data_IF_888073667597
#
_entry.id   IF_888073667597
#
_cell.length_a   1.000
_cell.length_b   1.000
_cell.length_c   1.000
_cell.angle_alpha   90.00
_cell.angle_beta   90.00
_cell.angle_gamma   90.00
#
_symmetry.space_group_name_H-M   'P 1'
#
loop_
_entity.id
_entity.type
_entity.pdbx_description
1 polymer ?
#
# COMPACT_ATOMS: atom_id res chain seq x y z
N UNK A 1 7.17 11.67 -1.16
CA UNK A 1 8.12 12.63 -1.88
C UNK A 1 9.36 11.36 -1.90
N UNK A 2 10.02 11.95 -2.94
CA UNK A 2 11.39 11.06 -3.18
C UNK A 2 12.37 11.88 -2.01
N UNK A 3 13.20 10.89 -1.78
CA UNK A 3 14.06 11.28 -0.91
C UNK A 3 15.74 11.29 -1.46
N UNK A 4 15.99 12.67 -1.83
CA UNK A 4 17.38 12.60 -2.27
C UNK A 4 18.30 13.17 -1.52
N UNK A 5 19.76 12.40 -1.80
CA UNK A 5 21.07 12.48 -1.05
C UNK A 5 21.71 13.31 -2.27
N UNK A 6 21.89 14.76 -2.14
CA UNK A 6 23.09 15.29 -2.79
C UNK A 6 23.84 15.69 -1.79
N UNK A 7 25.81 14.83 -2.09
CA UNK A 7 27.45 14.97 -1.79
C UNK A 7 27.58 15.65 -2.44
N UNK A 8 28.42 17.03 -2.20
CA UNK A 8 28.60 17.72 -3.27
C UNK A 8 28.75 19.20 -2.03
N UNK A 9 30.59 19.29 -2.12
CA UNK A 9 31.20 20.74 -1.33
C UNK A 9 30.68 21.98 -2.35
N UNK A 10 31.07 21.64 -4.20
CA UNK A 10 30.75 23.55 -4.48
C UNK A 10 29.36 23.76 -4.85
N UNK A 11 29.13 24.68 -4.25
CA UNK A 11 27.33 25.42 -4.08
C UNK A 11 27.08 25.90 -5.57
N UNK A 12 27.86 25.67 -6.59
CA UNK A 12 27.53 26.21 -7.72
C UNK A 12 26.72 25.20 -8.12
N UNK A 13 27.91 23.80 -8.38
CA UNK A 13 27.48 22.81 -8.68
C UNK A 13 26.00 22.10 -8.18
N UNK A 14 26.33 22.36 -6.37
CA UNK A 14 25.11 22.49 -5.83
C UNK A 14 23.89 22.65 -6.39
N UNK A 15 23.84 23.79 -6.92
CA UNK A 15 22.87 24.84 -7.29
C UNK A 15 22.00 24.28 -8.65
N UNK A 16 23.14 24.03 -9.25
CA UNK A 16 22.78 23.65 -10.92
C UNK A 16 21.81 21.93 -10.65
N UNK A 17 22.59 20.83 -9.74
CA UNK A 17 22.14 20.07 -9.42
C UNK A 17 20.67 20.00 -9.00
N UNK A 18 20.44 20.55 -7.62
CA UNK A 18 18.85 20.69 -7.26
C UNK A 18 18.22 21.44 -8.08
N UNK A 19 18.22 22.62 -9.12
CA UNK A 19 17.49 23.26 -10.17
C UNK A 19 17.03 22.01 -10.71
N UNK A 20 17.98 20.99 -11.37
CA UNK A 20 17.41 19.70 -12.63
C UNK A 20 16.52 19.13 -11.73
N UNK A 21 16.97 18.43 -9.99
CA UNK A 21 16.20 17.66 -9.89
C UNK A 21 14.41 18.40 -9.33
N UNK A 22 14.47 19.73 -9.03
CA UNK A 22 13.41 20.49 -8.66
C UNK A 22 12.25 20.82 -9.98
N UNK A 23 12.61 20.68 -11.01
CA UNK A 23 12.45 20.70 -12.69
C UNK A 23 12.03 19.71 -12.65
N UNK A 24 12.22 18.27 -12.53
CA UNK A 24 12.02 17.21 -12.52
C UNK A 24 10.44 16.44 -11.81
N UNK A 25 10.76 16.80 -10.34
CA UNK A 25 9.57 16.24 -9.27
C UNK A 25 8.60 17.26 -9.07
N UNK A 26 8.63 18.72 -9.79
CA UNK A 26 7.62 19.94 -9.70
C UNK A 26 8.24 20.48 -8.24
N UNK A 27 9.13 20.34 -8.10
CA UNK A 27 9.60 20.94 -6.51
C UNK A 27 8.46 20.08 -5.42
N UNK A 28 8.24 18.75 -5.79
CA UNK A 28 7.87 17.37 -4.66
C UNK A 28 8.90 16.65 -4.52
N UNK A 29 9.89 17.14 -3.49
CA UNK A 29 11.08 15.94 -3.36
C UNK A 29 11.92 16.60 -2.04
N UNK A 30 12.34 15.42 -1.30
CA UNK A 30 13.26 15.96 -0.16
C UNK A 30 14.53 15.82 -0.99
N UNK A 31 15.31 17.22 -0.51
CA UNK A 31 17.27 17.25 -0.77
C UNK A 31 17.38 17.31 0.39
N UNK A 32 18.31 16.10 1.12
CA UNK A 32 19.64 16.38 2.09
C UNK A 32 20.89 16.63 1.43
N UNK A 33 21.36 17.63 1.93
CA UNK A 33 22.73 17.91 1.11
C UNK A 33 23.95 17.76 2.36
N UNK A 34 24.86 16.55 2.10
CA UNK A 34 26.59 16.73 2.79
C UNK A 34 27.24 17.20 1.78
N UNK A 35 28.05 18.06 2.55
CA UNK A 35 29.23 18.71 1.72
C UNK A 35 30.99 18.52 2.01
N UNK A 36 31.00 16.66 2.45
CA UNK A 36 31.98 16.30 2.87
C UNK A 36 31.64 14.68 2.91
N UNK A 37 33.02 14.31 2.69
CA UNK A 37 33.10 12.46 3.26
C UNK A 37 31.99 11.88 4.76
N UNK A 38 32.51 12.58 5.67
CA UNK A 38 32.23 12.36 6.76
C UNK A 38 30.40 12.67 7.05
N UNK A 39 30.06 13.45 6.51
CA UNK A 39 28.41 13.33 5.91
C UNK A 39 27.91 12.82 5.38
N UNK A 40 28.54 12.44 3.99
CA UNK A 40 27.90 11.53 3.33
C UNK A 40 28.27 9.99 3.62
N UNK A 41 28.77 9.56 4.04
CA UNK A 41 28.62 8.20 5.10
C UNK A 41 27.82 7.78 6.11
N UNK A 42 27.60 8.82 6.62
CA UNK A 42 26.84 8.96 8.00
C UNK A 42 25.30 9.24 7.39
N UNK A 43 25.03 10.22 6.58
CA UNK A 43 24.03 9.62 5.69
C UNK A 43 23.34 8.37 5.15
N UNK A 44 24.34 7.70 3.98
CA UNK A 44 23.84 6.64 3.72
C UNK A 44 23.73 5.97 4.43
N UNK A 45 24.73 5.61 5.81
CA UNK A 45 24.37 4.73 6.29
C UNK A 45 23.21 4.57 7.85
N UNK A 46 22.63 5.70 7.45
CA UNK A 46 21.28 6.07 8.27
C UNK A 46 19.69 6.15 8.16
N UNK A 47 20.04 6.92 6.50
CA UNK A 47 19.16 7.14 5.81
C UNK A 47 18.67 6.39 4.35
N UNK A 48 17.49 6.09 4.06
CA UNK A 48 16.73 5.66 3.05
C UNK A 48 16.69 6.91 2.04
N UNK A 49 17.05 6.54 0.73
CA UNK A 49 17.26 7.70 -0.55
C UNK A 49 16.50 6.69 -1.81
N UNK A 50 15.87 7.83 -2.56
CA UNK A 50 15.47 7.33 -3.69
C UNK A 50 16.81 7.11 -4.76
N UNK A 51 17.40 8.08 -4.50
CA UNK A 51 18.60 8.83 -5.29
C UNK A 51 19.74 9.59 -5.01
N UNK A 52 20.59 8.93 -4.82
CA UNK A 52 22.03 9.62 -4.65
C UNK A 52 22.50 10.17 -5.04
N UNK A 53 23.21 11.84 -5.11
CA UNK A 53 24.14 12.34 -6.35
C UNK A 53 25.34 12.42 -5.49
N UNK A 54 26.42 11.94 -6.19
CA UNK A 54 27.52 12.09 -5.59
C UNK A 54 29.18 12.46 -6.47
N UNK A 55 29.97 13.60 -5.45
CA UNK A 55 31.24 13.96 -6.31
C UNK A 55 32.05 13.28 -5.74
N UNK A 56 33.44 12.57 -6.51
CA UNK A 56 34.50 11.79 -6.21
C UNK A 56 35.19 12.84 -5.49
N UNK A 57 35.62 13.73 -5.29
CA UNK A 57 36.10 14.97 -4.57
C UNK A 57 35.41 15.56 -3.69
N UNK A 58 35.74 15.36 -1.98
CA UNK A 58 35.29 16.05 -1.31
C UNK A 58 36.23 15.92 -0.26
N UNK A 59 36.23 16.95 0.80
CA UNK A 59 36.23 17.64 2.09
C UNK A 59 36.27 16.16 2.76
N UNK A 60 37.20 15.74 3.79
CA UNK A 60 37.47 14.25 4.44
C UNK A 60 36.37 14.66 6.00
N UNK A 61 36.23 15.42 6.44
CA UNK A 61 35.76 15.88 7.79
C UNK A 61 34.49 16.79 7.44
N UNK A 62 35.39 18.12 6.62
CA UNK A 62 34.43 19.65 7.09
C UNK A 62 34.55 19.68 5.39
N UNK A 63 33.42 21.08 5.28
CA UNK A 63 33.64 22.23 3.42
C UNK A 63 35.11 23.08 3.67
N UNK A 64 35.99 22.72 5.02
CA UNK A 64 37.20 24.09 5.03
C UNK A 64 38.33 23.64 4.39
N UNK A 65 38.23 21.61 4.84
CA UNK A 65 39.43 20.41 4.22
C UNK A 65 39.69 21.21 2.48
N UNK A 66 40.78 20.49 2.47
CA UNK A 66 41.16 20.97 0.80
C UNK A 66 40.38 19.39 0.41
N UNK A 67 39.43 19.64 -1.23
CA UNK A 67 39.13 18.00 -1.66
C UNK A 67 40.13 16.78 -1.94
N UNK A 68 40.14 15.77 -1.83
CA UNK A 68 40.59 14.39 -2.03
C UNK A 68 39.86 13.70 -2.92
N UNK A 69 40.37 12.48 -3.25
CA UNK A 69 39.66 11.49 -4.19
C UNK A 69 39.01 10.33 -3.03
N UNK A 70 37.49 10.90 -2.87
CA UNK A 70 36.85 9.99 -1.67
C UNK A 70 36.10 8.54 -2.20
N UNK A 71 36.16 8.35 -3.61
CA UNK A 71 35.49 7.29 -4.70
C UNK A 71 35.51 5.65 -3.89
N UNK A 72 36.69 5.56 -3.06
CA UNK A 72 36.81 4.52 -2.93
C UNK A 72 35.95 4.48 -1.52
N UNK A 73 35.80 4.97 -0.73
CA UNK A 73 35.60 5.46 0.96
C UNK A 73 33.64 5.44 0.27
N UNK A 74 33.32 6.13 -0.54
CA UNK A 74 31.96 6.12 -1.12
C UNK A 74 31.15 4.89 -1.80
N UNK A 75 31.86 4.17 -2.72
CA UNK A 75 31.81 2.96 -3.25
C UNK A 75 31.65 1.99 -2.29
N UNK A 76 32.63 1.78 -1.42
CA UNK A 76 32.51 0.85 -0.60
C UNK A 76 31.12 0.32 0.70
N UNK A 77 30.78 1.96 1.08
CA UNK A 77 29.91 2.33 2.21
C UNK A 77 28.66 2.11 1.33
N UNK A 78 28.45 2.19 0.27
CA UNK A 78 27.45 2.17 -0.92
C UNK A 78 27.15 0.81 -1.18
N UNK A 79 27.75 0.08 -1.43
CA UNK A 79 27.80 -1.42 -1.57
C UNK A 79 27.71 -2.20 0.25
N UNK A 80 28.08 -1.72 1.07
CA UNK A 80 27.89 -2.23 1.98
C UNK A 80 26.37 -1.73 2.97
N UNK A 81 25.72 -1.02 2.47
CA UNK A 81 24.36 -0.19 2.60
C UNK A 81 23.10 -1.22 2.51
N UNK A 82 22.84 -1.76 3.50
CA UNK A 82 20.89 -2.35 3.20
C UNK A 82 20.28 -1.87 3.00
N UNK A 83 20.22 -0.34 3.34
CA UNK A 83 19.33 1.08 3.04
C UNK A 83 18.81 1.22 1.68
N UNK A 84 19.96 1.30 1.15
CA UNK A 84 20.29 2.00 -0.24
C UNK A 84 20.43 0.94 -1.62
N UNK A 85 20.29 -0.42 -1.01
CA UNK A 85 20.10 -1.56 -1.93
C UNK A 85 19.20 -1.01 -3.30
N UNK A 86 18.29 -0.26 -3.07
CA UNK A 86 17.53 0.11 -4.24
C UNK A 86 17.65 1.52 -5.07
N UNK A 87 18.50 2.35 -4.34
CA UNK A 87 18.85 3.88 -5.15
C UNK A 87 19.56 3.75 -6.24
N UNK A 88 18.75 4.94 -6.93
CA UNK A 88 19.44 5.21 -8.46
C UNK A 88 21.20 5.54 -7.53
N UNK A 89 22.17 5.95 -7.89
CA UNK A 89 23.16 6.26 -7.65
C UNK A 89 24.28 6.89 -8.98
N UNK A 90 24.42 8.30 -8.87
CA UNK A 90 25.06 8.81 -10.66
C UNK A 90 26.27 9.37 -9.58
N UNK A 91 27.21 9.39 -9.93
CA UNK A 91 28.53 9.84 -9.81
C UNK A 91 28.74 11.46 -10.60
N UNK A 92 28.81 12.36 -9.93
CA UNK A 92 28.88 13.66 -11.25
C UNK A 92 30.50 14.03 -10.89
N UNK A 93 31.16 14.46 -11.69
CA UNK A 93 32.94 14.83 -11.33
C UNK A 93 33.08 15.65 -12.68
N UNK A 94 34.34 16.70 -12.26
CA UNK A 94 34.61 17.99 -12.92
C UNK A 94 35.89 17.49 -13.35
N UNK A 95 36.18 15.97 -12.88
CA UNK A 95 37.68 15.77 -13.40
C UNK A 95 37.61 14.58 -14.10
N UNK A 96 37.68 15.14 -15.66
CA UNK A 96 37.33 14.14 -16.94
C UNK A 96 38.40 12.79 -16.74
N UNK A 97 39.32 13.11 -16.64
CA UNK A 97 40.91 11.96 -16.18
C UNK A 97 40.22 10.76 -14.96
N UNK A 98 39.84 11.42 -14.24
CA UNK A 98 39.49 10.66 -12.60
C UNK A 98 37.90 10.00 -13.53
N UNK A 99 37.26 11.04 -14.37
CA UNK A 99 35.84 9.76 -14.94
C UNK A 99 36.03 8.69 -15.89
N UNK A 100 37.50 8.94 -16.71
CA UNK A 100 37.63 7.97 -17.25
C UNK A 100 38.65 6.59 -16.87
N UNK A 101 39.15 6.79 -16.20
CA UNK A 101 39.94 5.87 -14.84
C UNK A 101 39.23 5.00 -14.34
N UNK A 102 38.12 5.40 -13.94
CA UNK A 102 37.38 5.08 -12.79
C UNK A 102 35.56 4.19 -13.46
N UNK A 103 35.48 4.74 -14.35
CA UNK A 103 34.81 4.32 -15.53
C UNK A 103 34.40 2.95 -15.37
N UNK A 104 35.51 1.61 -15.47
CA UNK A 104 35.22 0.29 -15.40
C UNK A 104 34.79 -0.02 -13.66
N UNK A 105 35.00 0.67 -12.99
CA UNK A 105 34.88 0.40 -11.32
C UNK A 105 33.38 0.55 -11.09
N UNK A 106 33.32 2.21 -11.64
CA UNK A 106 31.25 2.30 -11.25
C UNK A 106 30.74 1.63 -11.90
N UNK A 107 30.83 1.11 -13.19
CA UNK A 107 30.47 -0.25 -13.94
C UNK A 107 29.81 -1.21 -13.29
N UNK A 108 30.84 -1.87 -12.80
CA UNK A 108 31.04 -2.91 -11.80
C UNK A 108 29.97 -2.88 -10.44
N UNK A 109 30.03 -1.61 -10.00
CA UNK A 109 29.12 -0.64 -8.49
C UNK A 109 27.99 -0.37 -9.04
N UNK A 110 27.50 -0.91 -10.62
CA UNK A 110 26.19 -0.04 -10.89
C UNK A 110 26.04 1.37 -10.91
N UNK A 111 26.73 1.96 -10.41
CA UNK A 111 27.06 3.47 -10.85
C UNK A 111 26.86 4.06 -12.15
N UNK A 112 26.48 5.06 -12.08
CA UNK A 112 26.32 5.79 -13.72
C UNK A 112 27.27 7.08 -13.20
N UNK A 113 28.68 7.16 -14.02
CA UNK A 113 29.37 8.09 -13.80
C UNK A 113 29.68 8.83 -15.47
N UNK A 114 29.42 9.72 -14.64
CA UNK A 114 29.20 11.20 -15.62
C UNK A 114 30.55 12.26 -15.49
N UNK A 115 30.76 13.01 -16.30
CA UNK A 115 31.60 13.99 -16.54
C UNK A 115 30.49 15.18 -16.14
N UNK A 116 30.83 15.81 -15.31
CA UNK A 116 29.94 17.49 -15.21
C UNK A 116 31.04 18.70 -15.58
N UNK A 117 30.00 19.49 -16.81
CA UNK A 117 30.69 20.74 -16.88
C UNK A 117 29.42 21.65 -16.62
N UNK A 118 29.37 22.99 -16.15
CA UNK A 118 28.71 23.84 -16.44
C UNK A 118 27.92 24.08 -17.56
N UNK A 119 28.34 23.64 -18.87
CA UNK A 119 27.66 24.21 -20.12
C UNK A 119 27.39 22.48 -20.82
N UNK A 120 27.52 21.50 -20.50
CA UNK A 120 27.21 20.33 -20.61
C UNK A 120 25.82 20.36 -20.45
N UNK A 121 24.98 19.57 -21.32
CA UNK A 121 23.67 19.26 -21.54
C UNK A 121 23.97 17.58 -20.93
N UNK A 122 24.97 16.90 -21.25
CA UNK A 122 25.01 15.17 -21.23
C UNK A 122 24.92 15.26 -19.27
N UNK A 123 25.53 15.50 -18.49
CA UNK A 123 25.27 15.35 -17.18
C UNK A 123 23.31 15.57 -16.59
N UNK A 124 22.72 16.89 -17.13
CA UNK A 124 21.38 16.93 -17.14
C UNK A 124 20.59 16.12 -17.56
N UNK A 125 20.40 15.74 -18.82
CA UNK A 125 19.90 14.59 -19.54
C UNK A 125 20.05 13.19 -18.84
N UNK A 126 20.94 12.64 -18.21
CA UNK A 126 21.42 11.34 -17.91
C UNK A 126 20.86 11.37 -16.33
N UNK A 127 20.95 12.56 -15.31
CA UNK A 127 20.58 12.58 -14.15
C UNK A 127 18.46 13.00 -14.09
N UNK A 128 18.02 13.59 -15.48
CA UNK A 128 17.05 13.76 -15.76
C UNK A 128 16.26 12.26 -16.02
N UNK A 129 17.07 11.08 -16.51
CA UNK A 129 16.54 9.95 -16.93
C UNK A 129 16.52 9.02 -15.67
N UNK A 130 17.66 9.03 -14.53
CA UNK A 130 17.88 8.38 -13.83
C UNK A 130 16.43 8.87 -12.46
N UNK A 131 16.21 10.38 -12.65
CA UNK A 131 15.03 10.65 -12.06
C UNK A 131 13.80 10.35 -12.70
N UNK A 132 13.62 9.64 -13.31
CA UNK A 132 12.18 8.78 -14.75
C UNK A 132 12.11 7.33 -13.76
N UNK A 133 13.69 7.19 -13.26
CA UNK A 133 13.97 5.49 -12.47
C UNK A 133 13.16 5.80 -11.38
N UNK A 134 13.55 6.76 -10.52
CA UNK A 134 13.23 7.24 -9.25
C UNK A 134 11.47 7.03 -9.49
N UNK A 135 11.05 5.46 -8.60
CA UNK A 135 9.65 5.61 -7.73
C UNK A 135 9.16 6.59 -7.50
N UNK A 136 8.37 7.76 -7.88
CA UNK A 136 7.58 8.32 -6.84
C UNK A 136 6.50 7.84 -6.45
N UNK A 137 6.69 6.88 -5.94
CA UNK A 137 5.63 6.17 -5.02
C UNK A 137 5.48 7.16 -4.42
N UNK A 138 3.67 7.72 -4.88
CA UNK A 138 2.95 8.75 -3.93
C UNK A 138 2.43 8.06 -2.70
N UNK A 139 3.28 8.13 -1.55
CA UNK A 139 3.47 7.68 -0.57
C UNK A 139 2.00 7.92 0.37
N UNK A 140 1.14 6.90 -0.20
CA UNK A 140 -0.29 6.77 1.10
C UNK A 140 -0.43 6.28 2.20
N UNK A 141 -0.68 6.72 2.83
CA UNK A 141 -0.92 6.38 4.43
C UNK A 141 -1.81 5.12 4.24
N UNK A 142 -2.96 4.74 3.53
CA UNK A 142 -3.80 4.21 3.19
C UNK A 142 -3.86 3.48 1.87
N UNK A 143 -4.48 1.80 1.23
CA UNK A 143 -5.21 1.66 0.31
C UNK A 143 -6.22 1.15 1.05
N UNK A 144 -7.03 1.29 0.10
CA UNK A 144 -9.01 0.39 0.05
C UNK A 144 -8.97 0.00 -1.42
N UNK A 145 -9.35 -1.13 -0.59
CA UNK A 145 -9.99 -2.11 -2.42
C UNK A 145 -10.96 -2.37 -2.33
N UNK A 146 -11.97 -1.93 -3.01
CA UNK A 146 -13.36 -2.05 -3.56
C UNK A 146 -13.70 -3.50 -4.33
N UNK A 147 -14.17 -3.80 -4.35
CA UNK A 147 -14.42 -4.20 -5.63
C UNK A 147 -15.87 -4.36 -6.56
N UNK A 148 -16.62 -3.23 -5.78
CA UNK A 148 -17.42 -2.87 -6.82
C UNK A 148 -17.63 -1.51 -6.77
N UNK A 149 -18.29 -0.87 -7.83
CA UNK A 149 -18.24 0.90 -7.87
C UNK A 149 -19.04 1.43 -6.90
N UNK A 150 -20.27 0.39 -6.51
CA UNK A 150 -21.52 1.10 -5.70
C UNK A 150 -19.91 1.17 -4.41
N UNK A 151 -19.85 0.36 -4.02
CA UNK A 151 -18.58 -0.13 -2.72
C UNK A 151 -17.77 1.21 -2.38
N UNK A 152 -17.20 1.41 -3.69
CA UNK A 152 -16.35 2.87 -3.84
C UNK A 152 -17.22 3.70 -4.04
N UNK A 153 -18.28 4.27 -4.17
CA UNK A 153 -18.92 5.32 -4.11
C UNK A 153 -19.64 5.32 -2.59
N UNK A 154 -19.72 4.60 -1.66
CA UNK A 154 -19.97 4.61 -0.71
C UNK A 154 -19.46 5.31 0.22
N UNK A 155 -17.88 6.06 -0.11
CA UNK A 155 -17.02 6.97 0.84
C UNK A 155 -17.31 8.07 1.12
N UNK A 156 -18.31 8.37 -0.16
CA UNK A 156 -18.80 10.21 -0.20
C UNK A 156 -19.74 10.34 1.01
N UNK A 157 -20.65 8.68 1.78
CA UNK A 157 -21.34 8.66 2.88
C UNK A 157 -20.86 8.73 4.36
N UNK A 158 -19.73 8.14 4.30
CA UNK A 158 -18.90 7.65 5.25
C UNK A 158 -17.85 8.45 5.88
N UNK A 159 -17.77 9.99 5.68
CA UNK A 159 -17.20 11.02 6.36
C UNK A 159 -15.46 10.94 5.28
N UNK A 160 -15.29 10.39 4.39
CA UNK A 160 -14.25 11.07 3.86
C UNK A 160 -13.84 11.59 2.71
N UNK A 161 -13.15 12.76 2.66
CA UNK A 161 -13.15 13.67 1.46
C UNK A 161 -12.80 13.05 0.55
N UNK A 162 -13.71 13.45 -0.86
CA UNK A 162 -13.12 12.21 -2.29
C UNK A 162 -12.48 13.56 -2.89
N UNK A 163 -11.26 13.18 -3.59
CA UNK A 163 -10.70 13.55 -4.73
C UNK A 163 -10.95 13.42 -6.00
N UNK A 164 -9.92 13.18 -7.23
CA UNK A 164 -10.17 12.97 -8.15
C UNK A 164 -10.14 11.68 -8.67
N UNK A 165 -10.82 11.20 -9.68
CA UNK A 165 -10.39 9.87 -9.87
C UNK A 165 -8.90 9.82 -11.27
N UNK A 166 -8.59 8.90 -10.65
CA UNK A 166 -6.79 8.85 -12.03
C UNK A 166 -6.20 7.94 -11.95
N UNK A 167 -5.56 7.59 -13.40
CA UNK A 167 -5.20 5.89 -13.35
C UNK A 167 -3.71 6.09 -13.05
N UNK A 168 -2.87 5.06 -11.90
CA UNK A 168 -1.73 5.20 -11.42
C UNK A 168 -1.12 4.05 -11.59
N UNK A 169 -0.24 3.25 -12.77
CA UNK A 169 -0.08 2.52 -12.76
C UNK A 169 -0.75 1.48 -13.51
N UNK A 170 -1.72 1.70 -14.18
CA UNK A 170 -2.72 1.09 -14.91
C UNK A 170 -3.78 0.66 -14.13
N UNK A 171 -4.17 0.75 -12.75
CA UNK A 171 -4.94 0.84 -11.19
C UNK A 171 -6.01 2.59 -11.46
N UNK A 172 -7.52 1.79 -11.59
CA UNK A 172 -8.03 3.07 -11.11
C UNK A 172 -8.32 3.37 -9.93
N UNK A 173 -7.73 4.28 -9.32
CA UNK A 173 -7.90 5.03 -8.30
C UNK A 173 -8.70 6.62 -7.87
N UNK A 174 -9.30 6.41 -6.78
CA UNK A 174 -10.15 7.74 -6.41
C UNK A 174 -8.69 8.15 -4.88
N UNK A 175 -8.14 9.34 -5.50
CA UNK A 175 -7.95 9.84 -4.15
C UNK A 175 -8.85 10.21 -3.40
N UNK A 176 -8.54 10.04 -1.80
CA UNK A 176 -9.31 9.88 -0.75
C UNK A 176 -8.67 10.41 0.64
N UNK A 177 -9.35 11.28 1.34
CA UNK A 177 -8.52 11.78 2.91
C UNK A 177 -9.22 11.26 3.65
N UNK A 178 -8.89 10.59 4.91
CA UNK A 178 -9.96 9.99 6.15
C UNK A 178 -8.97 11.05 7.29
N UNK A 179 -9.79 11.77 7.90
CA UNK A 179 -9.01 12.87 8.60
C UNK A 179 -7.66 13.72 8.54
N UNK A 180 -6.78 13.10 8.80
CA UNK A 180 -5.51 13.85 8.13
C UNK A 180 -4.67 13.04 7.17
N UNK A 181 -5.07 12.04 6.84
CA UNK A 181 -4.60 10.97 6.34
C UNK A 181 -5.52 10.70 5.31
N UNK A 182 -4.10 10.81 3.95
CA UNK A 182 -4.32 10.70 2.66
C UNK A 182 -3.81 9.43 2.25
N UNK A 183 -4.54 8.83 1.07
CA UNK A 183 -4.63 7.63 0.49
C UNK A 183 -5.42 7.59 -1.00
N UNK A 184 -5.84 6.12 -1.56
CA UNK A 184 -6.12 5.93 -2.17
C UNK A 184 -7.51 4.51 -2.43
N UNK A 185 -8.82 5.04 -2.54
CA UNK A 185 -9.46 3.85 -3.46
C UNK A 185 -8.88 3.03 -4.61
N UNK A 186 -8.82 1.83 -4.62
CA UNK A 186 -8.71 1.48 -5.65
C UNK A 186 -10.00 0.13 -5.96
N UNK A 187 -10.62 0.00 -7.43
CA UNK A 187 -11.47 -1.16 -7.89
C UNK A 187 -10.86 -1.92 -8.47
N UNK A 188 -11.09 -3.18 -8.10
CA UNK A 188 -10.96 -4.11 -9.41
C UNK A 188 -11.53 -4.37 -10.30
N UNK A 189 -11.02 -4.52 -11.55
CA UNK A 189 -11.60 -4.77 -12.64
C UNK A 189 -12.06 -5.77 -12.99
N UNK A 190 -12.54 -6.60 -12.27
CA UNK A 190 -13.67 -7.64 -11.89
C UNK A 190 -13.35 -8.58 -10.51
N UNK A 191 -14.43 -8.73 -10.13
CA UNK A 191 -14.60 -10.01 -8.84
C UNK A 191 -13.67 -11.07 -8.90
N UNK A 192 -13.47 -11.28 -7.89
CA UNK A 192 -12.50 -12.50 -7.84
C UNK A 192 -10.95 -12.51 -6.69
N UNK A 193 -10.84 -13.64 -6.16
CA UNK A 193 -9.76 -13.69 -5.57
C UNK A 193 -8.22 -13.05 -6.67
N UNK A 194 -8.37 -13.45 -7.49
CA UNK A 194 -7.00 -13.49 -8.23
C UNK A 194 -6.93 -11.95 -8.94
N UNK A 195 -7.89 -11.01 -9.03
CA UNK A 195 -8.02 -9.55 -9.48
C UNK A 195 -7.44 -8.89 -8.14
N UNK A 196 -7.96 -9.49 -6.96
CA UNK A 196 -8.06 -8.77 -5.89
C UNK A 196 -6.59 -8.83 -5.32
N UNK A 197 -5.98 -10.12 -5.54
CA UNK A 197 -4.38 -10.58 -5.02
C UNK A 197 -3.51 -9.78 -5.70
N UNK A 198 -3.91 -9.39 -7.13
CA UNK A 198 -3.09 -8.92 -8.17
C UNK A 198 -2.75 -7.54 -8.62
N UNK A 199 -4.26 -6.58 -7.70
CA UNK A 199 -4.77 -5.55 -7.93
C UNK A 199 -3.58 -4.90 -6.07
N UNK A 200 -4.16 -5.34 -5.38
CA UNK A 200 -3.46 -5.35 -3.91
C UNK A 200 -2.04 -5.54 -3.84
N UNK A 201 -1.25 -6.05 -4.59
CA UNK A 201 0.14 -6.32 -4.22
C UNK A 201 0.77 -5.60 -5.17
N UNK A 202 0.08 -5.00 -6.77
CA UNK A 202 0.29 -3.90 -7.47
C UNK A 202 0.22 -2.57 -6.61
N UNK A 203 -0.84 -2.12 -5.75
CA UNK A 203 -1.24 -1.20 -5.65
C UNK A 203 -0.17 -0.69 -3.99
N UNK A 204 0.09 -2.05 -3.54
CA UNK A 204 0.94 -2.33 -1.83
C UNK A 204 2.62 -1.69 -2.69
N UNK A 205 2.95 -2.19 -3.81
CA UNK A 205 3.67 -1.63 -4.49
C UNK A 205 4.26 -0.40 -5.30
N UNK A 206 3.19 0.26 -5.48
CA UNK A 206 2.83 1.75 -6.25
C UNK A 206 3.01 2.61 -4.58
N UNK A 207 2.14 2.30 -3.77
CA UNK A 207 1.69 3.60 -2.87
C UNK A 207 2.71 3.04 -1.24
N UNK A 208 3.44 2.19 -1.14
CA UNK A 208 3.94 1.77 -0.15
C UNK A 208 2.92 1.92 1.51
N UNK A 209 1.64 1.76 1.55
CA UNK A 209 0.79 1.93 2.34
C UNK A 209 1.00 1.00 3.98
N UNK A 210 0.70 1.79 4.77
CA UNK A 210 1.06 1.30 6.44
C UNK A 210 -0.29 0.44 6.28
N UNK A 211 -1.66 0.85 5.89
CA UNK A 211 -3.01 0.06 6.14
C UNK A 211 -3.25 -0.19 5.07
N UNK A 212 -3.87 -1.37 4.54
CA UNK A 212 -4.37 -2.00 3.20
C UNK A 212 -6.03 -2.04 4.19
N UNK A 213 -6.90 -1.59 3.94
CA UNK A 213 -8.36 -2.37 3.83
C UNK A 213 -9.09 -2.44 3.07
N UNK A 214 -10.17 -3.58 2.99
CA UNK A 214 -11.14 -4.15 1.92
C UNK A 214 -12.57 -3.52 2.88
N UNK A 215 -12.99 -2.85 1.99
CA UNK A 215 -14.67 -2.80 2.17
C UNK A 215 -15.73 -3.40 1.44
N UNK A 216 -16.61 -3.28 1.70
CA UNK A 216 -17.69 -4.10 0.58
C UNK A 216 -19.18 -4.62 1.39
N UNK A 217 -19.39 -5.59 0.67
CA UNK A 217 -21.22 -6.63 0.96
C UNK A 217 -20.40 -8.06 0.97
N UNK A 218 -20.74 -8.74 1.53
CA UNK A 218 -21.16 -10.17 1.46
C UNK A 218 -22.43 -10.73 1.50
N UNK A 219 -22.05 -12.33 1.43
CA UNK A 219 -23.06 -13.33 1.60
C UNK A 219 -23.08 -13.24 2.96
N UNK A 220 -24.11 -13.88 3.48
CA UNK A 220 -24.11 -14.44 5.19
C UNK A 220 -24.26 -15.90 4.98
N UNK A 221 -24.54 -16.63 6.01
CA UNK A 221 -24.88 -18.03 6.49
C UNK A 221 -26.31 -18.12 6.96
N UNK A 222 -27.42 -18.97 7.42
CA UNK A 222 -28.46 -18.72 7.79
C UNK A 222 -28.31 -19.68 8.87
N UNK A 223 -28.59 -18.93 9.99
CA UNK A 223 -28.28 -19.32 11.78
C UNK A 223 -27.07 -18.98 11.82
N UNK A 224 -26.06 -18.29 11.50
CA UNK A 224 -24.95 -18.11 11.82
C UNK A 224 -25.15 -16.41 11.73
N UNK A 225 -25.47 -15.69 10.69
CA UNK A 225 -25.16 -14.26 10.37
C UNK A 225 -26.72 -13.60 9.73
N UNK A 226 -27.00 -12.55 9.70
CA UNK A 226 -28.43 -11.89 9.10
C UNK A 226 -27.92 -11.20 8.55
N UNK A 227 -28.49 -10.51 7.30
CA UNK A 227 -29.06 -9.23 6.78
C UNK A 227 -28.56 -8.12 7.63
N UNK A 228 -27.56 -7.19 7.35
CA UNK A 228 -27.71 -6.00 7.92
C UNK A 228 -26.62 -6.20 8.91
N UNK A 229 -25.92 -7.35 9.39
CA UNK A 229 -24.72 -7.34 9.79
C UNK A 229 -23.33 -7.36 9.20
N UNK A 230 -22.84 -7.08 9.98
CA UNK A 230 -21.00 -6.24 9.44
C UNK A 230 -20.51 -7.63 10.35
N UNK A 231 -19.49 -7.90 9.55
CA UNK A 231 -18.15 -8.83 9.68
C UNK A 231 -16.99 -8.17 9.64
N UNK A 232 -16.41 -7.52 10.96
CA UNK A 232 -14.97 -7.27 10.76
C UNK A 232 -13.96 -8.73 10.70
N UNK A 233 -13.29 -8.98 9.38
CA UNK A 233 -12.64 -9.88 9.27
C UNK A 233 -11.66 -10.60 9.81
N UNK A 234 -11.42 -11.43 11.20
CA UNK A 234 -10.58 -11.77 11.69
C UNK A 234 -9.35 -12.93 11.48
N UNK A 235 -10.31 -14.07 10.70
CA UNK A 235 -9.60 -15.14 9.71
C UNK A 235 -10.25 -15.09 8.70
N UNK A 236 -9.81 -15.63 7.34
CA UNK A 236 -10.02 -15.94 6.04
C UNK A 236 -9.06 -16.76 5.56
N UNK A 237 -9.83 -17.53 4.80
CA UNK A 237 -9.72 -18.63 3.42
C UNK A 237 -10.21 -18.53 2.40
N UNK A 238 -9.85 -19.33 1.10
CA UNK A 238 -10.19 -20.13 0.03
C UNK A 238 -10.99 -21.68 0.40
N UNK A 239 -12.41 -21.06 0.26
CA UNK A 239 -13.17 -22.24 0.43
C UNK A 239 -13.08 -23.68 -0.28
N UNK A 240 -12.22 -22.76 -1.95
CA UNK A 240 -12.05 -24.13 -2.94
C UNK A 240 -10.70 -24.63 -3.05
N UNK A 241 -9.76 -24.08 -2.06
CA UNK A 241 -8.35 -24.64 -2.51
C UNK A 241 -8.90 -26.24 -1.49
N UNK A 242 -8.12 -27.14 -2.22
CA UNK A 242 -8.25 -28.67 -2.04
C UNK A 242 -8.04 -29.58 -2.63
N UNK A 243 -8.54 -31.10 -2.13
CA UNK A 243 -8.38 -31.79 -3.24
C UNK A 243 -9.70 -32.25 -3.03
N UNK A 244 -10.14 -32.99 -4.54
CA UNK A 244 -10.99 -33.98 -4.70
C UNK A 244 -10.48 -35.54 -4.29
N UNK A 245 -11.02 -36.12 -4.37
CA UNK A 245 -11.15 -37.69 -4.04
C UNK A 245 -12.66 -38.01 -4.70
N UNK A 246 -12.79 -38.23 -6.08
CA UNK A 246 -13.95 -38.96 -6.29
C UNK A 246 -14.85 -38.10 -5.99
N UNK A 247 -16.11 -38.44 -5.42
CA UNK A 247 -17.31 -36.99 -5.15
C UNK A 247 -17.12 -36.39 -3.57
N UNK A 248 -15.75 -36.18 -2.68
CA UNK A 248 -15.35 -35.96 -1.74
C UNK A 248 -14.25 -34.98 -1.57
N UNK A 249 -14.35 -33.89 -1.17
CA UNK A 249 -13.77 -32.91 -1.48
C UNK A 249 -13.21 -32.70 0.11
N UNK A 250 -11.67 -32.74 0.27
CA UNK A 250 -10.93 -32.30 1.65
C UNK A 250 -10.38 -30.17 1.37
N UNK A 251 -10.79 -29.78 1.71
CA UNK A 251 -9.80 -28.57 2.21
C UNK A 251 -8.80 -28.90 3.16
N UNK A 252 -8.12 -28.07 2.35
CA UNK A 252 -6.54 -27.70 2.48
C UNK A 252 -6.82 -26.62 3.55
N UNK A 253 -6.02 -26.28 4.78
CA UNK A 253 -6.09 -24.85 5.42
C UNK A 253 -4.90 -24.15 5.63
N UNK A 254 -5.39 -23.26 3.95
CA UNK A 254 -4.26 -22.13 4.02
C UNK A 254 -5.13 -20.93 4.30
N UNK A 255 -5.49 -20.74 6.02
CA UNK A 255 -5.66 -19.47 6.50
C UNK A 255 -5.30 -19.21 7.08
N UNK A 256 -5.50 -17.34 6.52
CA UNK A 256 -4.79 -16.23 7.04
C UNK A 256 -5.62 -15.47 8.34
N UNK A 257 -4.84 -15.57 9.62
CA UNK A 257 -5.66 -14.89 10.50
C UNK A 257 -5.03 -13.06 10.47
N UNK A 258 -5.74 -12.54 10.67
CA UNK A 258 -4.87 -10.87 10.88
C UNK A 258 -4.37 -11.16 12.15
N UNK A 259 -3.48 -9.96 12.41
CA UNK A 259 -2.55 -9.41 13.50
C UNK A 259 -2.82 -9.40 14.71
N UNK A 260 -2.78 -9.78 15.52
CA UNK A 260 -3.18 -10.05 17.02
C UNK A 260 -4.29 -8.78 17.81
N UNK A 261 -3.12 -7.44 17.45
CA UNK A 261 -3.08 -6.10 17.83
C UNK A 261 -3.99 -5.46 17.04
N UNK A 262 -4.06 -5.69 15.88
CA UNK A 262 -5.66 -5.33 15.10
C UNK A 262 -6.65 -6.05 15.65
N UNK A 263 -6.98 -7.26 15.53
CA UNK A 263 -7.83 -7.91 16.38
C UNK A 263 -8.49 -7.38 17.52
N UNK A 264 -7.46 -7.10 18.41
CA UNK A 264 -8.22 -6.33 19.98
C UNK A 264 -8.63 -5.04 19.73
N UNK A 265 -8.49 -4.36 19.05
CA UNK A 265 -8.79 -2.91 18.41
C UNK A 265 -10.31 -3.23 17.38
N UNK A 266 -10.32 -4.45 16.88
CA UNK A 266 -11.90 -4.98 16.47
C UNK A 266 -12.71 -5.03 17.39
N UNK A 267 -12.26 -5.75 18.28
CA UNK A 267 -12.67 -6.65 19.73
C UNK A 267 -13.21 -5.14 20.13
N UNK A 268 -12.23 -4.32 20.73
CA UNK A 268 -12.81 -2.80 21.35
C UNK A 268 -13.90 -2.27 20.60
N UNK A 269 -14.00 -1.99 19.60
CA UNK A 269 -14.98 -1.29 18.53
C UNK A 269 -16.17 -2.45 18.62
N UNK A 270 -16.59 -3.22 18.67
CA UNK A 270 -17.56 -4.41 18.69
C UNK A 270 -18.26 -3.94 20.14
N UNK A 271 -17.24 -4.42 21.04
CA UNK A 271 -17.69 -3.47 22.25
C UNK A 271 -18.33 -2.15 22.61
N UNK A 272 -17.94 -1.39 21.61
CA UNK A 272 -18.69 0.12 21.76
C UNK A 272 -19.34 0.61 20.45
N UNK A 273 -19.94 -0.83 20.01
CA UNK A 273 -20.91 -0.24 18.85
C UNK A 273 -22.61 0.69 18.68
N UNK A 274 -22.36 0.98 19.75
CA UNK A 274 -23.37 2.17 19.74
C UNK A 274 -22.95 3.41 19.31
N UNK A 275 -21.68 3.46 18.54
CA UNK A 275 -21.53 4.70 17.99
C UNK A 275 -21.94 4.42 16.71
N UNK A 276 -21.95 3.26 15.84
CA UNK A 276 -22.74 3.29 14.85
C UNK A 276 -24.08 2.92 14.62
N UNK A 277 -25.01 2.59 15.63
CA UNK A 277 -26.55 3.11 15.36
C UNK A 277 -27.15 4.05 15.02
N UNK A 278 -27.07 5.83 15.60
CA UNK A 278 -27.54 6.52 14.69
C UNK A 278 -26.90 6.65 13.68
N UNK A 279 -25.82 6.20 13.06
CA UNK A 279 -25.59 6.34 10.96
C UNK A 279 -26.48 4.88 10.72
N UNK A 280 -26.96 4.13 10.61
CA UNK A 280 -27.58 3.03 11.28
C UNK A 280 -28.98 3.71 10.61
N UNK A 281 -29.34 4.26 11.85
CA UNK A 281 -31.09 4.69 11.88
C UNK A 281 -31.22 6.14 10.92
N UNK A 282 -30.09 6.29 10.15
CA UNK A 282 -29.84 7.88 9.57
C UNK A 282 -30.56 7.18 8.50
N UNK A 283 -30.49 5.80 7.77
CA UNK A 283 -29.99 5.57 6.53
C UNK A 283 -31.76 4.90 5.93
N UNK A 284 -32.08 5.27 5.10
CA UNK A 284 -33.81 5.02 4.72
C UNK A 284 -33.58 3.75 4.40
N UNK A 285 -33.94 2.36 5.15
CA UNK A 285 -33.63 1.00 4.32
C UNK A 285 -35.18 0.71 6.07
N UNK A 286 -35.21 -0.63 5.65
CA UNK A 286 -36.46 -1.15 6.26
C UNK A 286 -35.58 -1.67 8.28
N UNK A 287 -36.40 -1.60 8.80
CA UNK A 287 -35.82 -1.54 10.18
C UNK A 287 -35.08 -3.23 10.88
N UNK A 288 -36.06 -3.61 10.41
CA UNK A 288 -35.13 -5.16 10.29
C UNK A 288 -33.56 -5.32 9.98
N UNK A 289 -33.22 -4.51 9.23
CA UNK A 289 -32.05 -4.30 8.12
C UNK A 289 -31.24 -3.49 9.88
N UNK A 290 -31.69 -2.36 9.84
CA UNK A 290 -31.05 -1.38 10.68
C UNK A 290 -30.57 -1.86 12.27
N UNK A 291 -31.47 -3.74 12.47
CA UNK A 291 -31.21 -4.08 13.70
C UNK A 291 -29.94 -5.03 13.59
N UNK A 292 -29.10 -5.13 12.73
CA UNK A 292 -28.07 -5.94 12.14
C UNK A 292 -26.66 -6.01 13.46
N UNK A 293 -26.15 -6.64 13.57
CA UNK A 293 -24.86 -6.35 14.80
C UNK A 293 -23.11 -6.34 13.50
N UNK A 294 -22.46 -6.29 14.66
CA UNK A 294 -20.98 -5.64 14.37
C UNK A 294 -20.42 -7.09 14.95
N UNK A 295 -19.62 -7.77 14.08
CA UNK A 295 -18.95 -8.99 14.61
C UNK A 295 -17.31 -9.17 14.63
N UNK A 296 -16.73 -9.73 15.18
CA UNK A 296 -14.99 -10.06 14.74
C UNK A 296 -15.75 -11.43 14.49
N UNK A 297 -15.40 -12.40 13.27
CA UNK A 297 -15.50 -13.39 12.89
C UNK A 297 -14.68 -13.38 11.39
N UNK A 298 -15.37 -15.04 10.90
CA UNK A 298 -14.10 -15.88 10.03
C UNK A 298 -15.29 -15.46 8.62
N UNK A 299 -14.00 -15.16 7.50
CA UNK A 299 -15.31 -15.00 6.53
C UNK A 299 -14.58 -16.04 5.47
N UNK A 300 -15.02 -16.56 4.45
CA UNK A 300 -14.24 -17.20 3.32
C UNK A 300 -14.50 -16.88 2.19
N UNK A 301 -13.66 -16.44 0.99
CA UNK A 301 -13.85 -16.39 -0.46
C UNK A 301 -13.80 -17.09 -0.71
N UNK A 302 -14.02 -17.36 -2.12
CA UNK A 302 -14.48 -17.72 -3.60
C UNK A 302 -14.45 -17.63 -4.86
N UNK A 303 -14.02 -18.10 -5.76
CA UNK A 303 -14.45 -17.83 -7.46
C UNK A 303 -15.83 -17.74 -8.31
N UNK A 304 -16.56 -17.86 -7.42
CA UNK A 304 -18.11 -18.23 -7.90
C UNK A 304 -18.88 -17.94 -6.89
N UNK A 305 -19.76 -17.23 -7.64
CA UNK A 305 -21.16 -16.99 -6.27
C UNK A 305 -22.17 -18.28 -6.54
N UNK A 306 -22.28 -18.37 -5.07
CA UNK A 306 -23.02 -19.53 -4.36
C UNK A 306 -24.52 -19.18 -4.45
N UNK A 307 -25.52 -20.03 -4.91
CA UNK A 307 -26.86 -19.73 -4.57
C UNK A 307 -27.18 -21.05 -4.24
N UNK A 308 -26.76 -22.23 -3.69
CA UNK A 308 -27.25 -23.42 -3.74
C UNK A 308 -27.82 -23.39 -2.13
N UNK A 309 -28.36 -24.01 -1.58
CA UNK A 309 -28.32 -24.34 0.15
C UNK A 309 -27.48 -25.60 0.32
N UNK A 310 -27.36 -26.59 -0.39
CA UNK A 310 -26.05 -27.70 0.10
C UNK A 310 -24.88 -27.41 -0.25
N UNK A 311 -24.79 -26.02 -0.99
CA UNK A 311 -22.99 -26.27 -1.03
C UNK A 311 -23.17 -24.40 0.23
N UNK A 312 -23.84 -24.22 0.25
CA UNK A 312 -23.87 -23.24 1.39
C UNK A 312 -23.40 -24.16 2.81
N UNK A 313 -24.30 -25.54 2.97
CA UNK A 313 -23.85 -26.23 3.96
C UNK A 313 -22.10 -26.45 4.35
N UNK A 314 -22.50 -27.15 3.20
CA UNK A 314 -20.91 -27.69 2.78
C UNK A 314 -19.43 -26.61 3.11
N UNK A 315 -19.80 -25.60 2.79
CA UNK A 315 -19.04 -24.46 2.82
C UNK A 315 -18.94 -24.00 4.68
N UNK A 316 -20.31 -23.86 5.39
CA UNK A 316 -20.34 -23.32 6.37
C UNK A 316 -19.45 -24.31 7.44
N UNK A 317 -19.66 -25.72 7.04
CA UNK A 317 -19.27 -27.01 7.74
C UNK A 317 -17.45 -26.62 8.15
N UNK A 318 -16.92 -25.86 7.26
CA UNK A 318 -15.56 -25.58 6.99
C UNK A 318 -14.66 -25.57 8.30
N UNK A 319 -15.66 -24.02 9.14
CA UNK A 319 -15.22 -23.69 10.25
C UNK A 319 -16.49 -23.15 11.07
N UNK A 320 -16.39 -23.50 12.12
CA UNK A 320 -17.55 -23.08 13.19
C UNK A 320 -17.63 -21.53 13.78
N UNK A 321 -16.73 -20.81 12.87
CA UNK A 321 -16.81 -19.48 13.53
C UNK A 321 -17.02 -18.50 12.16
N UNK A 322 -16.96 -19.48 10.68
CA UNK A 322 -17.65 -18.79 9.44
C UNK A 322 -18.95 -18.23 9.85
N UNK A 323 -19.00 -16.87 9.63
CA UNK A 323 -20.15 -15.77 9.68
C UNK A 323 -20.68 -15.37 7.86
N UNK A 324 -19.93 -15.29 6.89
CA UNK A 324 -19.91 -14.81 6.16
C UNK A 324 -18.91 -15.23 4.25
N UNK A 325 -19.32 -15.36 3.66
CA UNK A 325 -18.62 -15.40 1.86
C UNK A 325 -18.76 -14.48 1.27
N UNK A 326 -17.60 -14.32 0.60
CA UNK A 326 -17.49 -13.25 -0.45
C UNK A 326 -16.59 -13.55 -1.87
N UNK A 327 -16.02 -13.01 -2.38
CA UNK A 327 -15.08 -13.03 -3.76
C UNK A 327 -13.79 -12.82 -3.32
N UNK A 328 -13.39 -12.05 -2.37
CA UNK A 328 -12.07 -11.03 -2.58
C UNK A 328 -11.03 -10.99 -1.05
N UNK A 329 -11.48 -11.26 -0.28
CA UNK A 329 -10.87 -10.83 1.06
C UNK A 329 -9.59 -11.55 1.13
N UNK A 330 -9.83 -12.96 0.74
CA UNK A 330 -8.47 -13.79 1.31
C UNK A 330 -7.31 -13.50 0.34
N UNK A 331 -7.37 -12.71 -1.22
CA UNK A 331 -6.94 -12.13 -2.29
C UNK A 331 -6.11 -11.51 -1.64
N UNK A 332 -6.81 -10.25 -1.36
CA UNK A 332 -6.19 -8.80 -0.36
C UNK A 332 -6.09 -9.48 0.36
N UNK A 333 -6.14 -10.24 1.67
CA UNK A 333 -5.04 -11.07 2.86
C UNK A 333 -3.70 -11.46 2.16
N UNK A 334 -3.73 -12.26 1.60
CA UNK A 334 -2.92 -13.00 1.42
C UNK A 334 -1.65 -11.82 0.10
N UNK A 335 -2.06 -11.12 -0.73
CA UNK A 335 -1.26 -10.01 -1.00
C UNK A 335 -0.90 -9.04 0.13
N UNK A 336 -1.12 -8.96 1.30
CA UNK A 336 -0.54 -8.29 2.25
C UNK A 336 -0.11 -8.91 3.17
N UNK A 337 -0.13 -10.25 3.69
CA UNK A 337 0.69 -11.10 4.16
C UNK A 337 2.13 -11.47 3.25
N UNK A 338 1.98 -11.02 2.32
CA UNK A 338 2.82 -11.64 0.99
C UNK A 338 4.44 -10.77 0.71
N UNK A 339 3.91 -9.32 1.14
CA UNK A 339 4.23 -7.67 1.06
C UNK A 339 5.35 -8.11 1.87
N UNK A 340 6.51 -7.21 1.17
CA UNK A 340 7.79 -6.73 1.98
C UNK A 340 7.34 -5.89 3.38
N UNK A 341 7.62 -5.50 4.61
CA UNK A 341 6.78 -5.02 5.37
C UNK A 341 5.76 -5.55 6.75
N UNK A 342 5.80 -4.22 7.34
CA UNK A 342 4.30 -4.57 7.94
C UNK A 342 3.51 -3.90 7.66
N UNK A 343 2.09 -4.57 7.00
CA UNK A 343 1.05 -4.00 6.53
C UNK A 343 -0.38 -4.19 7.10
N UNK A 344 -0.87 -3.61 8.23
CA UNK A 344 -1.87 -3.53 8.82
C UNK A 344 -2.71 -3.94 7.70
N UNK A 345 -3.73 -5.04 8.25
CA UNK A 345 -4.64 -5.55 6.94
C UNK A 345 -6.05 -5.58 7.76
N UNK A 346 -7.32 -5.08 7.26
CA UNK A 346 -8.35 -4.93 7.69
C UNK A 346 -9.37 -5.20 6.56
N UNK A 347 -10.63 -6.43 7.01
CA UNK A 347 -11.45 -6.18 6.07
C UNK A 347 -13.03 -6.09 6.57
N UNK A 348 -13.66 -5.43 6.22
CA UNK A 348 -15.06 -5.23 6.81
C UNK A 348 -16.28 -5.81 5.73
N UNK A 349 -16.93 -6.04 6.05
CA UNK A 349 -17.58 -6.60 4.88
C UNK A 349 -19.42 -6.51 5.95
N UNK A 350 -20.24 -6.17 5.13
CA UNK A 350 -21.46 -6.06 5.21
C UNK A 350 -22.52 -7.37 4.76
N UNK A 351 -23.33 -8.30 5.23
CA UNK A 351 -24.34 -9.06 4.98
C UNK A 351 -25.73 -8.61 4.17
N UNK A 352 -25.75 -8.34 2.63
CA UNK A 352 -26.23 -8.18 2.16
C UNK A 352 -27.49 -9.45 1.59
N UNK A 353 -27.10 -10.58 1.06
CA UNK A 353 -27.58 -11.27 1.15
C UNK A 353 -27.29 -13.13 1.79
N UNK A 354 -28.30 -13.61 1.87
CA UNK A 354 -27.86 -15.10 2.42
C UNK A 354 -27.43 -16.17 1.27
N UNK A 355 -27.24 -15.96 0.04
CA UNK A 355 -26.42 -16.71 -0.82
C UNK A 355 -27.62 -17.71 -1.51
N UNK A 356 -28.63 -16.95 -1.38
CA UNK A 356 -30.32 -17.67 -1.94
C UNK A 356 -30.82 -17.33 -2.89
N UNK A 357 -31.70 -18.03 -3.34
CA UNK A 357 -32.42 -17.63 -4.79
C UNK A 357 -33.36 -16.13 -4.25
N UNK A 358 -33.36 -15.86 -2.91
CA UNK A 358 -33.97 -14.54 -2.82
C UNK A 358 -33.22 -13.46 -3.05
N UNK A 359 -32.18 -13.14 -3.56
CA UNK A 359 -31.14 -11.62 -3.45
C UNK A 359 -32.07 -10.98 -3.57
N UNK A 360 -32.10 -9.83 -2.63
CA UNK A 360 -32.06 -8.19 -3.02
C UNK A 360 -31.25 -7.37 -3.52
N UNK A 361 -30.85 -6.91 -4.46
CA UNK A 361 -30.20 -5.92 -4.53
C UNK A 361 -30.33 -4.78 -3.70
N UNK A 362 -31.30 -3.99 -3.70
CA UNK A 362 -31.95 -2.72 -2.78
C UNK A 362 -31.29 -2.55 -1.63
N UNK A 363 -30.50 -3.63 -0.96
CA UNK A 363 -29.45 -3.41 -0.13
C UNK A 363 -28.20 -2.74 0.26
N UNK A 364 -27.96 -3.61 -1.03
CA UNK A 364 -26.77 -3.60 -1.10
C UNK A 364 -25.95 -1.92 -1.14
N UNK A 365 -26.50 -1.13 -1.22
CA UNK A 365 -25.67 0.69 -1.05
C UNK A 365 -26.33 0.89 0.10
N UNK A 366 -26.54 -0.02 1.31
CA UNK A 366 -26.61 0.17 2.70
C UNK A 366 -25.67 -0.68 3.16
N UNK A 367 -25.20 -1.60 2.61
CA UNK A 367 -24.53 -2.59 2.88
C UNK A 367 -23.07 -2.02 2.69
N UNK A 368 -22.92 -1.45 1.20
CA UNK A 368 -21.59 -0.63 1.30
C UNK A 368 -21.44 0.62 2.09
N UNK A 369 -22.08 1.46 2.40
CA UNK A 369 -22.11 2.90 2.94
C UNK A 369 -21.79 2.06 4.40
N UNK A 370 -22.24 1.49 5.47
CA UNK A 370 -22.06 0.93 6.69
C UNK A 370 -20.29 0.34 6.57
N UNK A 371 -20.17 -0.66 5.92
CA UNK A 371 -19.03 -0.63 5.43
C UNK A 371 -17.76 0.06 5.46
N UNK A 372 -18.22 0.97 4.33
CA UNK A 372 -17.05 1.95 4.36
C UNK A 372 -16.87 2.94 5.41
N UNK A 373 -18.13 3.41 6.23
CA UNK A 373 -18.29 4.03 7.80
C UNK A 373 -17.89 3.28 8.81
N UNK A 374 -17.11 2.25 8.72
CA UNK A 374 -16.44 1.25 9.56
C UNK A 374 -15.05 1.51 9.36
N UNK A 375 -14.78 0.96 8.03
CA UNK A 375 -12.90 1.58 7.55
C UNK A 375 -12.42 3.02 7.68
N UNK A 376 -13.48 4.32 7.38
CA UNK A 376 -13.33 5.02 7.54
C UNK A 376 -13.26 5.53 9.00
N UNK A 377 -13.81 5.09 10.54
CA UNK A 377 -13.09 5.02 11.50
C UNK A 377 -11.89 4.41 11.88
N UNK A 378 -11.67 3.05 11.19
CA UNK A 378 -11.00 2.51 11.64
C UNK A 378 -8.94 2.86 11.12
N UNK A 379 -9.32 3.06 10.48
CA UNK A 379 -7.97 3.85 9.12
C UNK A 379 -7.36 4.49 10.32
N UNK A 380 -7.79 5.92 11.19
CA UNK A 380 -7.26 6.85 11.62
C UNK A 380 -6.59 6.02 13.05
N UNK A 381 -7.01 5.44 13.39
CA UNK A 381 -6.75 4.39 14.59
C UNK A 381 -5.81 3.50 14.20
N UNK A 382 -5.38 3.16 12.99
CA UNK A 382 -4.40 1.93 13.26
C UNK A 382 -2.96 2.58 12.37
N UNK A 383 -3.23 4.18 12.03
CA UNK A 383 -1.95 5.16 11.44
C UNK A 383 -1.81 5.86 12.53
N UNK A 384 -2.47 5.57 14.21
CA UNK A 384 -1.72 6.16 15.28
C UNK A 384 -0.56 5.69 15.58
N UNK A 385 0.44 6.95 15.87
CA UNK A 385 1.78 6.09 16.50
C UNK A 385 1.51 5.59 17.84
N UNK A 386 1.68 4.69 18.31
CA UNK A 386 1.60 3.47 19.69
C UNK A 386 2.68 4.51 20.36
#
# INVERSE_FOLDING_TARGET
LPNILVIEDDDEKFAQISKVLEERFAALLNITREDCLAGGVKAISTGEYDLIVLDLYLPMLNKRDEPVDVTDQLVDVLRKSSLNVRSEVVALSAHEEAVDSRRVDFAEAGIVLVHYSEYSQTWKEVLSVLCQRVKTSEVCSFVIVCALPLERKAYQYAGAELGKLVEIGGLDCLRITIGSHRGVCVILPRMGIVDAAAVTARAIELFDPKVVAMSGICAGFSGRSKIGDVICVDLCWEHQAGKWSGTTFTLEEYQVPIDESIRTKLRQLVATTDNFKTYRESMPIDGDVQKGTVHVGALVSGSVVVSSEKMQQVIADQHKRLLGLDMEVYGVARACQLAEGAIKFIAVKTVVDLADEHKNDGIQPYGAALSAKIVTHLVPILLAKN
#
